data_IF_769039105006
#
_entry.id   IF_769039105006
#
_cell.length_a   1.000
_cell.length_b   1.000
_cell.length_c   1.000
_cell.angle_alpha   90.00
_cell.angle_beta   90.00
_cell.angle_gamma   90.00
#
_symmetry.space_group_name_H-M   'P 1'
#
loop_
_entity.id
_entity.type
_entity.pdbx_description
1 polymer ?
#
# COMPACT_ATOMS: atom_id res chain seq x y z
N UNK A 1 -8.93 -40.58 -55.43
CA UNK A 1 -8.92 -40.36 -54.08
C UNK A 1 -7.50 -39.72 -53.75
N UNK A 2 -7.39 -38.12 -53.71
CA UNK A 2 -6.45 -36.97 -53.74
C UNK A 2 -7.09 -36.10 -52.52
N UNK A 3 -5.73 -36.25 -51.27
CA UNK A 3 -5.84 -36.29 -49.97
C UNK A 3 -6.20 -34.74 -50.07
N UNK A 4 -6.72 -33.69 -48.97
CA UNK A 4 -7.06 -32.56 -48.23
C UNK A 4 -6.01 -31.79 -48.12
N UNK A 5 -4.88 -31.66 -48.76
CA UNK A 5 -3.21 -31.53 -48.24
C UNK A 5 -2.86 -30.59 -49.08
N UNK A 6 -3.87 -29.20 -48.94
CA UNK A 6 -3.48 -28.15 -49.53
C UNK A 6 -4.18 -26.87 -48.86
N UNK A 7 -3.75 -26.81 -47.58
CA UNK A 7 -3.89 -25.91 -46.83
C UNK A 7 -2.67 -25.10 -46.39
N UNK A 8 -2.20 -24.35 -46.86
CA UNK A 8 -1.33 -23.07 -46.43
C UNK A 8 -1.63 -22.84 -44.57
N UNK A 9 -1.08 -23.96 -43.88
CA UNK A 9 -1.08 -23.64 -42.53
C UNK A 9 0.03 -22.53 -42.02
N UNK A 10 0.27 -21.38 -42.97
CA UNK A 10 0.99 -19.85 -42.91
C UNK A 10 -0.71 -18.98 -42.34
N UNK A 11 -1.11 -19.95 -41.54
CA UNK A 11 -2.48 -19.01 -40.84
C UNK A 11 -1.43 -17.83 -39.67
N UNK A 12 -1.16 -16.63 -40.65
CA UNK A 12 -1.05 -15.49 -39.25
C UNK A 12 -1.35 -15.82 -37.47
N UNK A 13 -1.43 -17.24 -37.54
CA UNK A 13 -1.77 -17.16 -35.55
C UNK A 13 -0.42 -16.11 -35.02
N UNK A 14 0.43 -15.98 -35.54
CA UNK A 14 1.35 -14.90 -35.14
C UNK A 14 0.59 -13.98 -34.95
N UNK A 15 -0.53 -13.71 -34.72
CA UNK A 15 -1.28 -12.09 -34.54
C UNK A 15 -2.46 -11.79 -33.74
N UNK A 16 -2.43 -12.50 -32.36
CA UNK A 16 -3.98 -12.87 -32.02
C UNK A 16 -3.53 -13.43 -29.93
N UNK A 17 -2.87 -13.74 -29.75
CA UNK A 17 -2.18 -13.65 -28.77
C UNK A 17 -1.52 -12.42 -27.78
N UNK A 18 -2.65 -11.41 -27.57
CA UNK A 18 -2.05 -10.56 -27.67
C UNK A 18 -0.82 -10.86 -26.57
N UNK A 19 0.22 -10.22 -26.37
CA UNK A 19 1.19 -9.40 -25.58
C UNK A 19 0.62 -8.01 -24.68
N UNK A 20 -0.41 -8.56 -24.02
CA UNK A 20 -0.63 -8.44 -22.71
C UNK A 20 0.19 -8.91 -21.63
N UNK A 21 1.58 -8.75 -22.00
CA UNK A 21 2.09 -9.08 -20.78
C UNK A 21 2.65 -7.57 -20.51
N UNK A 22 1.58 -7.00 -19.72
CA UNK A 22 1.65 -5.92 -18.53
C UNK A 22 2.93 -6.55 -17.68
N UNK A 23 3.82 -5.88 -18.05
CA UNK A 23 5.32 -5.96 -17.22
C UNK A 23 4.24 -6.76 -15.68
N UNK A 24 5.29 -8.00 -15.69
CA UNK A 24 4.00 -9.32 -14.16
C UNK A 24 3.63 -8.69 -13.31
N UNK A 25 3.11 -7.62 -12.47
CA UNK A 25 3.81 -6.76 -11.53
C UNK A 25 3.40 -5.15 -11.39
N UNK A 26 3.24 -4.49 -12.71
CA UNK A 26 2.53 -2.83 -12.70
C UNK A 26 1.47 -2.75 -11.72
N UNK A 27 0.65 -3.85 -12.40
CA UNK A 27 -0.78 -3.65 -11.39
C UNK A 27 -0.47 -3.99 -10.07
N UNK A 28 0.08 -4.42 -9.23
CA UNK A 28 0.14 -4.96 -7.91
C UNK A 28 1.11 -3.64 -7.47
N UNK A 29 1.93 -2.52 -7.89
CA UNK A 29 2.41 -1.78 -7.91
C UNK A 29 1.96 -0.90 -7.61
N UNK A 30 0.64 -0.64 -8.63
CA UNK A 30 0.12 0.70 -8.72
C UNK A 30 -1.22 0.21 -7.22
N UNK A 31 -1.66 -0.74 -7.30
CA UNK A 31 -2.32 -1.15 -5.97
C UNK A 31 -1.76 -0.84 -5.08
N UNK A 32 -0.37 -1.02 -4.61
CA UNK A 32 0.66 -0.83 -3.21
C UNK A 32 0.00 0.36 -3.42
N UNK A 33 0.90 1.29 -3.72
CA UNK A 33 0.50 2.91 -4.11
C UNK A 33 -0.50 3.31 -3.35
N UNK A 34 -1.68 3.33 -4.51
CA UNK A 34 -3.29 3.44 -3.58
C UNK A 34 -3.70 2.69 -2.45
N UNK A 35 -3.30 1.74 -1.99
CA UNK A 35 -3.63 1.67 -0.66
C UNK A 35 -3.02 2.06 0.24
N UNK A 36 -1.60 2.26 0.09
CA UNK A 36 -0.84 3.20 1.27
C UNK A 36 -1.22 4.67 0.83
N UNK A 37 -1.44 4.69 0.33
CA UNK A 37 -2.38 6.43 0.27
C UNK A 37 -3.77 6.38 0.85
N UNK A 38 -4.08 5.32 0.92
CA UNK A 38 -5.78 5.43 1.45
C UNK A 38 -5.32 4.96 3.04
N UNK A 39 -4.53 4.08 3.45
CA UNK A 39 -4.22 3.90 4.97
C UNK A 39 -3.10 5.23 5.14
N UNK A 40 -2.93 5.92 4.75
CA UNK A 40 -1.83 6.82 5.39
C UNK A 40 -2.99 8.52 5.23
N UNK A 41 -4.06 8.31 4.55
CA UNK A 41 -5.60 9.04 4.61
C UNK A 41 -6.18 8.87 5.97
N UNK A 42 -6.43 7.31 6.12
CA UNK A 42 -7.19 6.92 7.39
C UNK A 42 -5.80 7.74 8.36
N UNK A 43 -4.89 7.14 8.91
CA UNK A 43 -4.10 7.15 10.23
C UNK A 43 -4.20 9.28 10.13
N UNK A 44 -4.18 9.71 8.93
CA UNK A 44 -4.08 11.34 9.15
C UNK A 44 -5.27 11.63 9.66
N UNK A 45 -6.76 11.05 9.48
CA UNK A 45 -7.52 11.68 10.21
C UNK A 45 -8.02 10.93 11.36
N UNK A 46 -7.56 9.84 11.51
CA UNK A 46 -7.61 9.07 12.78
C UNK A 46 -6.86 10.42 13.61
N UNK A 47 -5.28 10.27 13.33
CA UNK A 47 -4.77 10.82 14.46
C UNK A 47 -5.36 12.59 14.54
N UNK A 48 -5.96 13.18 13.86
CA UNK A 48 -6.65 14.35 14.12
C UNK A 48 -7.58 14.28 14.83
N UNK A 49 -8.35 13.28 14.92
CA UNK A 49 -9.40 12.82 16.01
C UNK A 49 -9.07 12.14 17.34
N UNK A 50 -8.03 11.92 17.51
CA UNK A 50 -7.18 11.77 18.58
C UNK A 50 -6.60 12.67 19.46
N UNK A 51 -6.19 13.62 18.96
CA UNK A 51 -5.59 14.91 19.24
C UNK A 51 -7.13 16.16 19.42
N UNK A 52 -8.16 15.91 18.64
CA UNK A 52 -9.38 16.53 19.37
C UNK A 52 -9.76 16.02 20.16
N UNK A 53 -10.20 14.51 20.33
CA UNK A 53 -10.52 14.26 21.55
C UNK A 53 -10.28 14.38 22.68
N UNK A 54 -8.85 14.48 22.88
CA UNK A 54 -8.00 15.14 24.36
C UNK A 54 -8.02 16.51 24.41
N UNK A 55 -8.61 16.97 23.75
CA UNK A 55 -8.71 18.46 23.80
C UNK A 55 -10.40 18.59 24.72
N UNK A 56 -11.52 17.81 24.31
CA UNK A 56 -12.75 18.29 25.53
C UNK A 56 -12.66 17.27 26.50
N UNK A 57 -11.43 16.44 26.89
CA UNK A 57 -11.63 16.20 28.22
C UNK A 57 -10.51 16.99 29.20
N UNK A 58 -10.00 17.93 28.97
CA UNK A 58 -9.10 18.46 29.81
C UNK A 58 -9.67 19.06 30.73
N UNK A 59 -10.86 18.85 31.22
CA UNK A 59 -11.73 19.48 32.18
C UNK A 59 -12.01 18.95 33.46
N UNK A 60 -11.37 17.90 34.32
CA UNK A 60 -11.23 17.29 35.25
C UNK A 60 -11.75 15.16 35.03
N UNK A 61 -10.66 15.08 35.08
CA UNK A 61 -10.44 13.32 35.96
C UNK A 61 -9.17 13.03 35.57
N UNK A 62 -8.54 12.64 36.32
CA UNK A 62 -7.06 11.41 36.39
C UNK A 62 -7.22 10.46 35.35
N UNK A 63 -7.57 9.90 34.26
CA UNK A 63 -7.54 8.67 33.71
C UNK A 63 -5.98 8.19 32.93
N UNK A 64 -4.76 7.77 33.66
CA UNK A 64 -3.61 7.00 32.15
C UNK A 64 -3.41 7.39 31.17
N UNK A 65 -4.11 8.40 30.32
CA UNK A 65 -4.18 8.68 28.72
C UNK A 65 -3.69 10.08 28.38
N UNK A 66 -2.16 10.05 29.38
CA UNK A 66 -1.85 11.27 28.67
C UNK A 66 -1.26 11.32 27.53
N UNK A 67 -1.15 9.93 27.44
CA UNK A 67 -0.41 9.89 25.91
C UNK A 67 -1.18 9.41 24.82
N UNK A 68 -2.61 9.45 24.71
CA UNK A 68 -3.51 9.90 23.83
C UNK A 68 -3.02 11.31 22.85
N UNK A 69 -2.54 11.95 23.46
CA UNK A 69 -2.14 13.09 22.30
C UNK A 69 -1.36 12.78 21.55
N UNK A 70 -0.05 12.09 22.41
CA UNK A 70 1.36 11.75 21.91
C UNK A 70 0.83 10.60 20.78
N UNK A 71 -0.21 9.62 21.13
CA UNK A 71 -0.37 8.72 19.72
C UNK A 71 -0.99 9.59 18.53
N UNK A 72 -1.60 10.32 18.90
CA UNK A 72 -2.57 11.35 17.64
C UNK A 72 -1.63 11.88 17.06
N UNK A 73 -0.65 12.49 17.77
CA UNK A 73 0.30 13.16 16.39
C UNK A 73 1.64 12.10 16.03
N UNK A 74 1.71 11.33 16.04
CA UNK A 74 2.69 10.17 15.80
C UNK A 74 1.56 9.28 14.63
N UNK A 75 -0.06 8.97 14.94
CA UNK A 75 -0.47 8.29 13.69
C UNK A 75 -0.34 9.50 12.51
N UNK A 76 -0.94 10.78 13.02
CA UNK A 76 -1.01 11.89 12.05
C UNK A 76 0.37 11.97 11.43
N UNK A 77 1.54 12.38 11.80
CA UNK A 77 2.83 12.01 11.11
C UNK A 77 3.11 11.11 10.26
N UNK A 78 2.68 9.96 10.38
CA UNK A 78 2.56 8.58 9.93
C UNK A 78 1.82 8.54 8.72
N UNK A 79 0.82 9.04 9.15
CA UNK A 79 -0.08 9.40 8.09
C UNK A 79 0.16 10.32 6.62
N UNK A 80 1.09 11.44 7.15
CA UNK A 80 1.79 12.29 5.96
C UNK A 80 2.69 11.33 5.98
N UNK A 81 3.50 10.46 6.42
CA UNK A 81 4.81 9.73 5.87
C UNK A 81 4.28 8.96 4.44
N UNK A 82 3.13 7.91 4.69
CA UNK A 82 2.92 7.35 3.83
C UNK A 82 2.20 8.18 2.61
N UNK A 83 1.41 9.18 2.99
CA UNK A 83 1.13 9.96 1.91
C UNK A 83 2.30 10.59 1.01
N UNK A 84 3.12 10.85 1.79
CA UNK A 84 4.47 11.14 0.61
C UNK A 84 5.40 9.91 0.24
N UNK A 85 5.16 8.74 0.73
CA UNK A 85 5.40 7.51 0.16
C UNK A 85 4.93 6.76 -0.93
N UNK A 86 3.50 7.45 -0.89
CA UNK A 86 2.67 6.62 -2.31
C UNK A 86 3.03 7.44 -3.27
N UNK A 87 3.04 8.96 -2.74
CA UNK A 87 3.62 9.89 -3.88
C UNK A 87 4.50 9.62 -4.34
N UNK A 88 5.73 9.34 -4.16
CA UNK A 88 7.36 8.65 -4.16
C UNK A 88 6.80 7.84 -4.70
N UNK A 89 6.22 6.58 -4.61
CA UNK A 89 6.05 5.77 -5.60
C UNK A 89 5.48 5.83 -6.91
N UNK A 90 4.73 6.50 -7.12
CA UNK A 90 4.45 7.32 -8.33
C UNK A 90 5.54 7.39 -9.30
N UNK A 91 6.94 8.25 -8.91
CA UNK A 91 8.03 8.03 -9.52
C UNK A 91 8.53 6.96 -10.02
N UNK A 92 8.42 5.69 -9.41
CA UNK A 92 8.90 4.84 -10.19
C UNK A 92 10.39 4.60 -9.11
N UNK A 93 10.79 5.00 -8.82
CA UNK A 93 12.25 5.31 -8.31
C UNK A 93 12.64 4.12 -7.48
N UNK A 94 13.67 3.41 -7.18
CA UNK A 94 14.30 2.39 -6.28
C UNK A 94 14.04 2.71 -5.17
N UNK A 95 14.37 4.14 -4.21
CA UNK A 95 14.03 4.43 -3.10
C UNK A 95 12.60 4.77 -2.40
N UNK A 96 11.85 4.90 -3.54
CA UNK A 96 10.50 5.14 -3.05
C UNK A 96 9.78 3.75 -3.12
N UNK A 97 10.31 2.73 -3.47
CA UNK A 97 10.25 0.91 -2.84
C UNK A 97 10.49 1.26 -1.78
N UNK A 98 11.18 1.06 -0.93
CA UNK A 98 12.38 1.00 0.04
C UNK A 98 11.59 1.88 1.55
N UNK A 99 11.19 3.26 0.67
CA UNK A 99 10.70 3.85 1.40
C UNK A 99 8.74 4.07 2.26
N UNK A 100 8.03 3.21 0.92
CA UNK A 100 7.12 2.59 1.27
C UNK A 100 7.02 1.31 1.76
N UNK A 101 8.26 -0.01 1.93
CA UNK A 101 8.06 -0.78 2.32
C UNK A 101 8.63 -0.75 3.97
N UNK A 102 8.87 0.31 4.46
CA UNK A 102 9.14 0.90 5.63
C UNK A 102 7.66 1.90 6.17
N UNK A 103 7.25 2.42 5.58
CA UNK A 103 5.96 3.63 5.61
C UNK A 103 4.98 2.11 6.02
N UNK A 104 4.96 1.25 5.19
CA UNK A 104 3.64 0.24 6.12
C UNK A 104 4.02 -0.51 6.77
N UNK A 105 5.20 -1.29 6.74
CA UNK A 105 5.81 -1.68 8.09
C UNK A 105 5.54 -1.13 9.37
N UNK A 106 5.93 0.32 9.27
CA UNK A 106 5.69 0.88 10.62
C UNK A 106 4.06 1.09 11.36
N UNK A 107 2.98 1.39 9.85
CA UNK A 107 1.82 0.71 10.07
C UNK A 107 1.43 -0.03 10.38
N UNK A 108 1.87 -1.26 10.03
CA UNK A 108 1.74 -2.47 10.46
C UNK A 108 1.91 -2.59 11.94
N UNK A 109 2.80 -2.35 12.49
CA UNK A 109 3.56 -2.47 13.73
C UNK A 109 2.52 -1.72 14.30
N UNK A 110 1.58 -0.19 14.44
CA UNK A 110 0.97 0.19 15.03
C UNK A 110 -0.20 0.15 14.59
N UNK A 111 -0.91 -1.28 14.01
CA UNK A 111 -2.04 -1.51 13.45
C UNK A 111 -2.13 -2.50 15.23
N UNK A 112 -0.72 -3.68 15.01
CA UNK A 112 -0.65 -4.65 16.04
C UNK A 112 -1.15 -4.09 17.83
N UNK A 113 -0.99 -2.46 17.86
CA UNK A 113 -0.86 -1.85 18.79
C UNK A 113 -2.99 -1.97 19.42
N UNK A 114 -3.39 -1.71 18.28
CA UNK A 114 -4.78 -0.69 18.73
C UNK A 114 -5.72 -2.68 18.58
N UNK A 115 -5.24 -3.66 18.25
CA UNK A 115 -5.84 -5.09 18.68
C UNK A 115 -6.43 -5.02 19.54
N UNK A 116 -5.80 -4.66 20.81
CA UNK A 116 -7.09 -5.09 22.10
C UNK A 116 -8.31 -4.05 22.45
N UNK A 117 -8.26 -3.13 21.54
CA UNK A 117 -9.43 -2.24 21.21
C UNK A 117 -10.31 -2.20 19.87
N UNK A 118 -9.88 -2.50 18.54
CA UNK A 118 -10.32 -2.92 17.66
C UNK A 118 -9.72 -4.02 17.15
N UNK A 119 -10.13 -5.05 17.55
CA UNK A 119 -8.95 -6.40 16.81
C UNK A 119 -9.48 -7.23 15.36
N UNK A 120 -10.56 -6.62 15.27
CA UNK A 120 -11.12 -6.87 13.50
C UNK A 120 -10.10 -6.00 12.81
N UNK A 121 -10.18 -4.67 12.75
CA UNK A 121 -10.15 -3.80 12.21
C UNK A 121 -8.44 -3.26 11.76
N UNK A 122 -8.04 -3.56 13.18
CA UNK A 122 -6.40 -4.27 13.34
C UNK A 122 -5.48 -5.05 12.43
N UNK A 123 -6.25 -6.20 12.35
CA UNK A 123 -6.15 -6.88 11.75
C UNK A 123 -6.45 -7.25 9.99
N UNK A 124 -7.03 -6.20 9.19
CA UNK A 124 -7.84 -6.11 8.27
C UNK A 124 -6.89 -5.04 8.09
N UNK A 125 -6.19 -3.84 8.61
CA UNK A 125 -5.57 -2.65 8.10
C UNK A 125 -3.85 -3.76 8.23
N UNK A 126 -3.69 -4.48 9.17
CA UNK A 126 -1.88 -4.89 9.33
C UNK A 126 -2.40 -6.35 7.73
N UNK A 127 -3.20 -6.39 7.56
CA UNK A 127 -3.21 -7.63 5.90
C UNK A 127 -3.03 -6.65 5.21
N UNK A 128 -3.75 -5.57 4.86
CA UNK A 128 -3.51 -4.36 3.95
C UNK A 128 -2.34 -4.03 3.88
N UNK A 129 -1.36 -3.67 5.25
CA UNK A 129 0.10 -3.23 5.05
C UNK A 129 0.92 -4.66 4.71
N UNK A 130 0.83 -5.81 4.82
CA UNK A 130 1.44 -7.02 3.99
C UNK A 130 1.17 -6.52 2.78
N UNK A 131 0.23 -6.99 2.13
CA UNK A 131 -0.13 -7.09 0.55
C UNK A 131 0.41 -5.72 -0.50
N UNK A 132 0.35 -4.34 0.44
CA UNK A 132 1.42 -3.17 0.23
C UNK A 132 2.94 -3.47 -0.18
N UNK A 133 3.39 -4.16 1.38
CA UNK A 133 5.15 -4.80 1.09
C UNK A 133 4.98 -5.91 0.41
N UNK A 134 4.20 -7.22 0.30
CA UNK A 134 4.36 -7.73 -0.89
C UNK A 134 4.22 -7.49 -2.06
N UNK A 135 3.71 -6.42 -2.47
CA UNK A 135 3.03 -5.64 -3.94
C UNK A 135 5.00 -4.88 -4.01
N UNK A 136 5.12 -4.49 -3.79
CA UNK A 136 5.94 -3.41 -3.53
C UNK A 136 7.45 -4.79 -3.71
N UNK A 137 7.89 -5.33 -2.90
CA UNK A 137 9.13 -6.15 -2.40
C UNK A 137 9.14 -7.33 -4.07
N UNK A 138 7.87 -7.49 -4.34
CA UNK A 138 7.93 -8.66 -5.39
C UNK A 138 7.87 -7.97 -7.02
N UNK A 139 6.93 -6.48 -6.88
CA UNK A 139 7.08 -6.41 -8.19
C UNK A 139 7.54 -5.05 -8.60
N UNK A 140 8.18 -4.28 -7.09
CA UNK A 140 8.43 -2.70 -7.34
C UNK A 140 10.07 -2.69 -8.01
N UNK A 141 10.56 -3.54 -8.47
CA UNK A 141 11.83 -4.70 -8.69
C UNK A 141 11.58 -4.46 -10.44
N UNK A 142 10.38 -4.58 -11.31
CA UNK A 142 10.15 -4.88 -12.56
C UNK A 142 10.10 -3.45 -13.42
N UNK A 143 9.67 -2.78 -12.96
CA UNK A 143 9.27 -1.18 -13.54
C UNK A 143 11.11 -0.82 -14.11
N UNK A 144 12.24 -1.70 -13.33
CA UNK A 144 13.43 -0.83 -13.74
C UNK A 144 14.20 -1.21 -14.82
N UNK A 145 14.02 -2.52 -15.09
CA UNK A 145 14.34 -3.20 -16.16
C UNK A 145 14.23 -3.05 -17.35
N UNK A 146 13.32 -2.08 -18.01
CA UNK A 146 12.90 -1.42 -18.59
C UNK A 146 13.40 -0.14 -19.52
N UNK A 147 13.77 0.47 -18.16
CA UNK A 147 14.12 1.94 -18.15
C UNK A 147 15.52 2.34 -18.31
N UNK A 148 16.62 1.02 -18.29
CA UNK A 148 17.99 1.11 -18.37
C UNK A 148 18.21 0.31 -19.91
#
# INVERSE_FOLDING_TARGET
>A
MRTTQDYPLEGNYASSVSDYDAPSGAGWVMFATVMLGLAGTWNFIDGILAISTSRVYAGHQTFVFSDLNTWGWIVMILGIIQGIAALALLTGSEFARWFGIGAAGLNAIGQLMFVPVYPWWALAMFTVDLLIIYGLAVYGGHRLRQAV
#
